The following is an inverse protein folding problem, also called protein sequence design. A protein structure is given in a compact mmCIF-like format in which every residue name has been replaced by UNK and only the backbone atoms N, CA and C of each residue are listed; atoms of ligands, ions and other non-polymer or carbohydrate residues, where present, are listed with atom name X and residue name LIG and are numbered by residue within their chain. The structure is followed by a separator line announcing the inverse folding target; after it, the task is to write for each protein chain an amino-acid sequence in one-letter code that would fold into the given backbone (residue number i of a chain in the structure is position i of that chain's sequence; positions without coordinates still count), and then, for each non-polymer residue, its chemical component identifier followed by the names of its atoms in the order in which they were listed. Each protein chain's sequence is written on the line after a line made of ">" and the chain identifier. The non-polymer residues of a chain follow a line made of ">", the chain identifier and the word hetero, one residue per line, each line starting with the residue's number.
data_IF_895127620180
#
_entry.id   IF_895127620180
#
_cell.length_a   1.000
_cell.length_b   1.000
_cell.length_c   1.000
_cell.angle_alpha   90.00
_cell.angle_beta   90.00
_cell.angle_gamma   90.00
#
_symmetry.space_group_name_H-M   'P 1'
#
loop_
_entity.id
_entity.type
_entity.pdbx_description
1 polymer ?
#
# COMPACT_ATOMS: atom_id res chain seq x y z
N UNK A 1 2.44 30.04 -49.37
CA UNK A 1 1.17 30.66 -48.25
C UNK A 1 1.97 30.05 -46.98
N UNK A 2 2.16 30.72 -45.77
CA UNK A 2 2.51 29.75 -44.48
C UNK A 2 1.16 29.83 -43.78
N UNK A 3 1.00 28.43 -43.26
CA UNK A 3 -0.21 28.31 -42.62
C UNK A 3 0.18 28.54 -41.11
N UNK A 4 -0.30 29.46 -40.45
CA UNK A 4 -0.69 30.53 -39.42
C UNK A 4 -1.39 29.09 -38.31
N UNK A 5 -0.69 28.20 -38.03
CA UNK A 5 -1.25 26.76 -36.88
C UNK A 5 -1.05 28.14 -35.49
N UNK A 6 -2.51 28.26 -35.52
CA UNK A 6 -3.28 29.31 -34.41
C UNK A 6 -2.04 28.83 -33.18
N UNK A 7 -1.95 30.50 -32.84
CA UNK A 7 -1.91 30.89 -31.60
C UNK A 7 -2.76 31.51 -30.75
N UNK A 8 -3.64 30.79 -30.46
CA UNK A 8 -4.65 30.93 -28.90
C UNK A 8 -4.13 31.12 -27.86
N UNK A 9 -4.20 32.11 -27.16
CA UNK A 9 -3.52 32.94 -26.21
C UNK A 9 -3.54 31.33 -24.96
N UNK A 10 -2.01 31.93 -24.93
CA UNK A 10 -1.31 30.65 -23.71
C UNK A 10 -2.00 31.43 -22.29
N UNK A 11 -3.37 31.08 -21.77
CA UNK A 11 -3.12 31.41 -20.53
C UNK A 11 -2.78 30.78 -19.01
N UNK A 12 -1.75 29.96 -19.37
CA UNK A 12 -1.32 29.06 -18.14
C UNK A 12 -0.10 29.80 -18.37
N UNK A 13 0.45 30.29 -16.88
CA UNK A 13 2.34 30.71 -16.99
C UNK A 13 3.00 29.71 -16.12
N UNK A 14 2.38 28.35 -15.97
CA UNK A 14 3.41 27.06 -15.67
C UNK A 14 4.18 26.75 -16.42
N UNK A 15 4.28 25.52 -16.52
CA UNK A 15 4.74 24.20 -17.54
C UNK A 15 5.20 24.92 -19.05
N UNK A 16 5.78 25.34 -19.41
CA UNK A 16 6.76 25.55 -20.82
C UNK A 16 6.49 24.49 -22.18
N UNK A 17 6.77 23.24 -21.58
CA UNK A 17 7.13 21.89 -22.40
C UNK A 17 5.39 21.19 -22.83
N UNK A 18 5.48 20.61 -23.91
CA UNK A 18 4.43 19.83 -24.18
C UNK A 18 3.95 18.89 -23.79
N UNK A 19 5.25 18.26 -23.11
CA UNK A 19 4.46 17.08 -22.06
C UNK A 19 4.24 17.60 -20.74
N UNK A 20 4.81 18.69 -20.58
CA UNK A 20 4.07 19.20 -18.96
C UNK A 20 2.78 19.82 -18.83
N UNK A 21 2.36 20.51 -19.61
CA UNK A 21 0.74 20.92 -20.27
C UNK A 21 0.35 20.08 -20.29
N UNK A 22 0.36 18.22 -20.98
CA UNK A 22 -0.14 17.25 -21.03
C UNK A 22 0.05 16.62 -19.56
N UNK A 23 0.49 16.79 -18.79
CA UNK A 23 0.52 16.20 -17.62
C UNK A 23 0.10 16.93 -16.41
N UNK A 24 -0.24 18.63 -16.62
CA UNK A 24 -1.36 19.23 -15.92
C UNK A 24 -2.93 18.89 -16.34
N UNK A 25 -3.60 18.58 -17.35
CA UNK A 25 -4.38 18.43 -18.34
C UNK A 25 -4.93 17.13 -17.40
N UNK A 26 -4.27 15.96 -17.35
CA UNK A 26 -4.66 14.83 -17.03
C UNK A 26 -4.77 14.45 -15.13
N UNK A 27 -3.71 15.44 -14.73
CA UNK A 27 -3.75 15.96 -13.51
C UNK A 27 -4.93 16.51 -12.52
N UNK A 28 -5.44 17.52 -13.69
CA UNK A 28 -6.78 18.03 -12.80
C UNK A 28 -7.94 16.64 -12.88
N UNK A 29 -8.00 15.87 -14.11
CA UNK A 29 -8.67 14.99 -14.49
C UNK A 29 -8.80 14.05 -13.14
N UNK A 30 -7.55 13.71 -13.27
CA UNK A 30 -7.76 12.62 -12.38
C UNK A 30 -8.41 13.32 -10.71
N UNK A 31 -7.76 14.24 -10.53
CA UNK A 31 -7.76 15.34 -9.23
C UNK A 31 -9.16 15.00 -9.00
N UNK A 32 -10.40 15.64 -10.22
CA UNK A 32 -11.83 15.91 -10.01
C UNK A 32 -12.19 14.42 -9.63
N UNK A 33 -12.14 13.25 -10.06
CA UNK A 33 -12.30 11.91 -9.92
C UNK A 33 -12.10 11.71 -8.54
N UNK A 34 -10.79 11.70 -8.31
CA UNK A 34 -10.50 11.09 -6.79
C UNK A 34 -10.66 11.78 -5.57
N UNK A 35 -11.00 13.03 -5.71
CA UNK A 35 -11.50 14.31 -4.78
C UNK A 35 -12.92 13.64 -4.21
N UNK A 36 -13.90 13.50 -5.24
CA UNK A 36 -14.92 13.27 -5.30
C UNK A 36 -15.15 11.81 -4.30
N UNK A 37 -14.39 10.57 -4.95
CA UNK A 37 -14.47 9.55 -3.96
C UNK A 37 -13.71 9.11 -2.89
N UNK A 38 -12.95 10.03 -2.92
CA UNK A 38 -12.37 10.51 -1.28
C UNK A 38 -12.97 11.16 -0.46
N UNK A 39 -13.66 12.58 -0.55
CA UNK A 39 -14.72 12.90 -0.12
C UNK A 39 -15.31 12.32 0.67
N UNK A 40 -16.18 11.38 0.04
CA UNK A 40 -17.68 10.14 -0.05
C UNK A 40 -16.64 9.34 1.15
N UNK A 41 -15.80 8.89 0.75
CA UNK A 41 -15.66 7.71 1.97
C UNK A 41 -14.74 8.29 3.36
N UNK A 42 -14.58 9.31 2.89
CA UNK A 42 -14.52 10.38 4.44
C UNK A 42 -15.51 10.76 4.83
N UNK A 43 -16.74 11.35 4.58
CA UNK A 43 -17.73 11.44 4.87
C UNK A 43 -18.37 10.12 5.39
N UNK A 44 -18.93 8.82 4.83
CA UNK A 44 -19.56 8.16 5.55
C UNK A 44 -18.51 7.57 6.55
N UNK A 45 -17.57 7.72 6.72
CA UNK A 45 -16.26 7.22 7.76
C UNK A 45 -16.71 8.28 8.82
N UNK A 46 -17.29 9.43 9.01
CA UNK A 46 -17.33 10.39 9.49
C UNK A 46 -18.73 10.65 10.10
N UNK A 47 -19.82 10.33 9.27
CA UNK A 47 -21.16 9.85 9.69
C UNK A 47 -21.38 8.69 10.60
N UNK A 48 -20.60 7.34 10.16
CA UNK A 48 -20.94 6.30 10.60
C UNK A 48 -19.61 6.63 12.10
N UNK A 49 -18.69 7.31 12.64
CA UNK A 49 -18.39 7.65 13.90
C UNK A 49 -18.83 8.25 14.80
N UNK A 50 -19.80 9.38 13.85
CA UNK A 50 -20.57 10.30 14.42
C UNK A 50 -22.11 9.79 15.34
N UNK A 51 -22.56 8.69 14.40
CA UNK A 51 -23.75 7.87 14.71
C UNK A 51 -23.66 6.61 16.24
N UNK A 52 -22.04 6.19 16.01
CA UNK A 52 -21.72 5.40 17.10
C UNK A 52 -20.99 6.30 18.12
N UNK A 53 -20.94 7.50 18.40
CA UNK A 53 -21.00 8.30 19.86
C UNK A 53 -22.30 9.20 20.00
N UNK A 54 -23.00 8.56 19.85
CA UNK A 54 -24.34 9.41 19.97
C UNK A 54 -24.34 10.34 19.57
N UNK A 55 -23.87 11.42 18.67
CA UNK A 55 -23.75 12.58 17.92
C UNK A 55 -24.78 12.39 16.81
N UNK A 56 -25.53 11.32 16.25
CA UNK A 56 -26.19 11.76 15.20
C UNK A 56 -26.97 10.30 15.22
N UNK A 57 -28.46 10.24 14.75
CA UNK A 57 -29.49 9.16 15.14
C UNK A 57 -29.36 8.72 13.23
N UNK A 58 -29.08 7.03 13.57
CA UNK A 58 -29.65 6.43 12.56
C UNK A 58 -29.21 4.79 12.51
N UNK A 59 -29.23 4.00 11.96
CA UNK A 59 -28.79 2.93 11.92
C UNK A 59 -26.74 2.62 11.90
N UNK A 60 -26.23 2.48 12.94
CA UNK A 60 -25.09 2.02 13.47
C UNK A 60 -25.01 1.22 12.57
N UNK A 61 -25.47 -0.09 12.39
CA UNK A 61 -24.95 -1.20 11.62
C UNK A 61 -24.41 -0.94 10.36
N UNK A 62 -25.95 -0.39 9.86
CA UNK A 62 -25.37 -0.05 7.98
C UNK A 62 -24.38 0.87 7.78
N UNK A 63 -24.24 2.54 8.78
CA UNK A 63 -23.56 3.23 7.92
C UNK A 63 -22.15 2.80 7.99
N UNK A 64 -22.01 1.93 9.59
CA UNK A 64 -20.46 1.06 8.93
C UNK A 64 -20.51 0.20 8.33
N UNK A 65 -21.05 -0.28 7.73
CA UNK A 65 -21.12 -1.45 6.69
C UNK A 65 -21.08 -0.09 4.86
N UNK A 66 -21.78 0.74 5.09
CA UNK A 66 -21.66 1.57 3.81
C UNK A 66 -20.15 2.35 3.94
N UNK A 67 -19.69 2.49 4.93
CA UNK A 67 -18.40 3.36 4.93
C UNK A 67 -17.09 1.96 5.33
N UNK A 68 -17.32 1.20 6.00
CA UNK A 68 -16.47 -0.20 5.06
C UNK A 68 -16.37 -0.22 3.06
N UNK A 69 -17.71 -0.58 3.00
CA UNK A 69 -17.34 -0.63 1.19
C UNK A 69 -17.58 0.39 0.84
N UNK A 70 -17.15 1.62 0.98
CA UNK A 70 -16.80 2.64 0.40
C UNK A 70 -15.34 2.54 0.50
N UNK A 71 -14.35 2.03 1.65
CA UNK A 71 -13.09 2.49 1.53
C UNK A 71 -12.32 1.37 0.93
N UNK A 72 -13.25 0.33 0.71
CA UNK A 72 -12.50 -0.62 -0.05
C UNK A 72 -12.71 -0.42 -1.82
N UNK A 73 -13.61 -0.32 -2.09
CA UNK A 73 -14.05 0.49 -3.74
C UNK A 73 -13.14 1.72 -3.87
N UNK A 74 -12.74 2.60 -2.72
CA UNK A 74 -11.32 3.67 -2.87
C UNK A 74 -9.98 2.50 -2.63
N UNK A 75 -9.85 1.81 -2.16
CA UNK A 75 -8.55 0.82 -2.52
C UNK A 75 -8.34 0.63 -3.24
N UNK A 76 -9.59 -0.68 -4.14
CA UNK A 76 -9.33 -1.28 -5.27
C UNK A 76 -9.16 -0.33 -6.15
N UNK A 77 -9.62 1.04 -6.36
CA UNK A 77 -9.35 1.96 -7.70
C UNK A 77 -8.18 2.81 -7.46
N UNK A 78 -6.99 2.43 -6.18
CA UNK A 78 -6.23 2.95 -5.98
C UNK A 78 -5.83 4.03 -5.80
N UNK A 79 -6.73 4.45 -5.55
CA UNK A 79 -7.10 6.26 -4.68
C UNK A 79 -6.33 6.40 -3.09
N UNK A 80 -7.13 5.27 -2.67
CA UNK A 80 -6.15 5.12 -1.32
C UNK A 80 -6.00 3.45 -1.41
N UNK A 81 -4.29 3.87 -0.45
CA UNK A 81 -3.19 2.47 -0.31
C UNK A 81 -4.36 1.92 0.53
N UNK A 82 -3.93 0.12 0.00
CA UNK A 82 -4.87 -0.47 1.01
C UNK A 82 -4.47 -0.22 2.01
N UNK A 83 -3.15 -0.22 3.10
CA UNK A 83 -2.46 -0.17 4.38
C UNK A 83 -3.48 1.45 5.10
N UNK A 84 -4.33 2.06 3.98
CA UNK A 84 -4.28 3.66 4.31
C UNK A 84 -6.00 2.73 4.76
N UNK A 85 -6.75 2.54 3.66
CA UNK A 85 -7.78 1.79 4.25
C UNK A 85 -7.91 0.82 4.84
N UNK A 86 -7.25 -0.11 5.42
CA UNK A 86 -7.01 -1.20 6.40
C UNK A 86 -6.88 0.01 7.79
N UNK A 87 -6.01 0.74 8.18
CA UNK A 87 -6.23 1.91 9.47
C UNK A 87 -7.04 2.06 9.55
N UNK A 88 -7.80 2.85 8.20
CA UNK A 88 -8.92 3.57 8.64
C UNK A 88 -10.74 2.61 9.05
N UNK A 89 -10.15 1.54 8.27
CA UNK A 89 -11.19 0.71 9.41
C UNK A 89 -10.99 0.17 10.50
N UNK A 90 -10.02 -0.20 10.86
CA UNK A 90 -9.68 -0.32 12.18
C UNK A 90 -9.74 0.73 13.23
N UNK A 91 -9.74 1.61 13.06
CA UNK A 91 -9.78 2.90 13.52
C UNK A 91 -11.55 3.41 14.15
N UNK A 92 -12.21 2.80 12.58
CA UNK A 92 -13.58 3.27 12.87
C UNK A 92 -14.19 1.77 13.74
N UNK A 93 -13.57 0.59 13.34
CA UNK A 93 -13.78 -0.31 14.74
C UNK A 93 -13.83 -0.24 16.07
N UNK A 94 -12.53 0.21 16.39
CA UNK A 94 -11.79 0.40 17.54
C UNK A 94 -13.45 1.55 18.53
N UNK A 95 -13.50 2.47 17.87
CA UNK A 95 -14.63 3.77 18.22
C UNK A 95 -16.29 2.74 17.85
N UNK A 96 -16.31 2.09 17.03
CA UNK A 96 -17.76 1.24 17.37
C UNK A 96 -17.46 0.51 18.37
N UNK A 97 -16.98 -0.15 18.38
CA UNK A 97 -16.91 -1.34 19.99
C UNK A 97 -16.72 -0.64 21.08
N UNK A 98 -16.03 0.19 20.97
CA UNK A 98 -15.87 1.29 22.19
C UNK A 98 -17.14 1.82 22.62
N UNK A 99 -17.91 2.48 21.91
CA UNK A 99 -19.14 2.69 21.90
C UNK A 99 -20.09 1.90 22.27
N UNK A 100 -20.37 0.42 21.40
CA UNK A 100 -21.10 -0.72 22.48
C UNK A 100 -20.58 -1.12 23.82
N UNK A 101 -19.71 -1.19 23.78
CA UNK A 101 -18.94 -1.40 25.47
C UNK A 101 -19.10 -0.35 26.12
N UNK A 102 -19.44 0.86 26.02
CA UNK A 102 -20.43 1.89 26.59
C UNK A 102 -21.56 1.23 27.13
N UNK A 103 -22.09 1.16 26.00
CA UNK A 103 -23.58 1.13 26.43
C UNK A 103 -24.06 -0.64 26.80
N UNK A 104 -23.17 -1.40 26.54
CA UNK A 104 -23.32 -2.84 27.87
C UNK A 104 -22.78 -2.59 29.09
N UNK A 105 -21.94 -1.10 29.38
CA UNK A 105 -21.69 -1.02 30.49
C UNK A 105 -23.13 -0.47 31.23
N UNK A 106 -23.97 0.03 31.20
CA UNK A 106 -24.78 0.73 31.44
C UNK A 106 -26.39 -0.22 31.41
N UNK A 107 -25.73 -1.43 30.69
CA UNK A 107 -26.73 -2.54 30.82
C UNK A 107 -26.24 -3.80 31.66
N UNK A 108 -25.54 -3.83 31.71
CA UNK A 108 -24.72 -4.64 33.00
C UNK A 108 -24.06 -5.06 34.15
N UNK A 109 -25.57 -5.30 35.07
CA UNK A 109 -25.03 -5.70 36.56
C UNK A 109 -24.00 -6.63 36.48
N UNK A 110 -23.36 -6.13 37.19
CA UNK A 110 -21.59 -7.06 36.99
C UNK A 110 -21.88 -8.68 37.38
N UNK A 111 -21.62 -9.49 36.48
CA UNK A 111 -21.79 -11.09 36.64
C UNK A 111 -20.74 -11.06 35.36
N UNK A 112 -19.66 -11.73 36.08
CA UNK A 112 -18.82 -12.64 35.35
C UNK A 112 -17.72 -11.91 34.31
N UNK A 113 -17.27 -10.76 34.57
CA UNK A 113 -16.21 -10.69 33.66
C UNK A 113 -14.67 -11.65 33.68
N UNK A 114 -14.96 -12.78 32.69
CA UNK A 114 -13.95 -13.43 32.00
C UNK A 114 -12.65 -12.41 32.05
N UNK A 115 -11.88 -12.20 32.80
CA UNK A 115 -10.47 -11.15 32.69
C UNK A 115 -9.66 -12.57 31.26
N UNK A 116 -9.66 -11.20 30.35
CA UNK A 116 -8.75 -12.10 29.49
C UNK A 116 -6.83 -11.50 29.82
N UNK A 117 -6.82 -12.23 30.03
CA UNK A 117 -5.64 -11.68 30.91
C UNK A 117 -4.58 -11.76 29.46
N UNK A 118 -3.78 -10.71 29.58
CA UNK A 118 -3.04 -9.82 28.53
C UNK A 118 -1.88 -10.83 28.83
N UNK A 119 -1.78 -11.64 29.45
CA UNK A 119 -0.64 -13.19 29.28
C UNK A 119 -1.08 -14.01 28.36
N UNK A 120 -2.61 -14.13 28.06
CA UNK A 120 -2.68 -15.30 27.22
C UNK A 120 -2.07 -15.06 25.81
N UNK A 121 -2.27 -13.62 25.21
CA UNK A 121 -2.07 -12.83 24.04
C UNK A 121 -0.68 -12.87 23.58
N UNK A 122 0.24 -12.74 24.69
CA UNK A 122 1.72 -13.12 24.96
C UNK A 122 2.04 -14.53 24.50
N UNK A 123 1.23 -15.04 24.92
CA UNK A 123 1.83 -16.91 25.43
C UNK A 123 1.39 -17.22 23.60
N UNK A 124 0.21 -16.75 23.08
CA UNK A 124 -0.40 -17.00 21.70
C UNK A 124 0.62 -16.92 20.91
N UNK A 125 1.02 -15.03 20.74
CA UNK A 125 2.01 -14.70 19.92
C UNK A 125 3.48 -15.45 20.23
N UNK A 126 3.60 -16.17 21.20
CA UNK A 126 4.95 -17.19 21.06
C UNK A 126 5.07 -18.46 20.70
N UNK A 127 3.76 -19.17 21.04
CA UNK A 127 3.42 -20.16 20.18
C UNK A 127 3.17 -19.73 18.60
N UNK A 128 2.53 -19.05 18.18
CA UNK A 128 2.46 -18.51 16.71
C UNK A 128 3.87 -18.18 15.61
N UNK A 129 4.51 -16.99 16.58
CA UNK A 129 5.79 -17.04 16.39
C UNK A 129 6.84 -18.08 16.15
N UNK A 130 6.77 -19.56 17.60
CA UNK A 130 7.48 -20.95 17.16
C UNK A 130 7.07 -20.82 16.48
N UNK A 131 5.84 -21.75 16.09
CA UNK A 131 4.85 -22.02 14.94
C UNK A 131 5.73 -21.41 13.53
N UNK A 132 5.75 -20.35 13.15
CA UNK A 132 6.10 -19.57 11.61
C UNK A 132 7.46 -19.76 11.89
N UNK A 133 8.18 -19.70 12.92
CA UNK A 133 9.86 -20.17 13.10
C UNK A 133 10.20 -22.00 12.26
N UNK A 134 9.31 -22.82 12.86
CA UNK A 134 9.46 -23.74 12.37
C UNK A 134 8.64 -24.27 10.94
N UNK A 135 7.65 -23.22 10.38
CA UNK A 135 7.52 -23.09 9.37
C UNK A 135 8.41 -22.86 8.01
N UNK A 136 9.03 -21.59 8.54
CA UNK A 136 10.23 -20.45 8.10
C UNK A 136 11.37 -21.46 7.94
N UNK A 137 12.09 -22.29 8.65
CA UNK A 137 12.83 -23.60 8.07
C UNK A 137 12.10 -24.28 7.42
N UNK A 138 10.66 -25.09 7.13
CA UNK A 138 10.31 -25.70 5.78
C UNK A 138 9.43 -24.58 4.71
N UNK A 139 9.67 -23.46 4.95
CA UNK A 139 9.20 -23.04 3.57
C UNK A 139 10.29 -21.48 3.45
N UNK A 140 11.88 -21.73 3.23
CA UNK A 140 12.52 -20.62 2.42
C UNK A 140 12.68 -21.23 0.98
N UNK A 141 12.16 -21.28 0.00
CA UNK A 141 11.97 -21.48 -1.25
C UNK A 141 11.90 -20.34 -2.11
N UNK A 142 12.41 -19.34 -1.79
CA UNK A 142 12.16 -18.05 -2.87
C UNK A 142 13.19 -17.35 -2.74
N UNK A 143 14.07 -17.23 -3.56
CA UNK A 143 14.54 -16.10 -4.81
C UNK A 143 16.37 -15.64 -4.41
N UNK A 144 16.59 -15.94 -3.47
CA UNK A 144 18.26 -15.85 -3.06
C UNK A 144 19.12 -16.88 -2.90
N UNK A 145 19.95 -17.33 -3.72
CA UNK A 145 20.90 -18.66 -3.57
C UNK A 145 21.89 -18.07 -2.03
N UNK A 146 21.27 -18.41 -0.84
CA UNK A 146 22.11 -18.63 0.13
C UNK A 146 22.64 -19.80 0.86
N UNK A 147 22.13 -20.89 0.18
CA UNK A 147 22.92 -21.78 0.29
C UNK A 147 24.10 -22.24 -0.12
N UNK A 148 24.98 -23.32 0.50
CA UNK A 148 26.28 -23.35 0.11
C UNK A 148 26.86 -23.75 -1.35
N UNK A 149 25.38 -25.02 -2.15
CA UNK A 149 25.72 -25.25 -3.27
C UNK A 149 25.19 -23.63 -4.04
N UNK A 150 24.50 -23.36 -4.09
CA UNK A 150 23.87 -22.30 -4.59
C UNK A 150 25.00 -20.83 -4.42
N UNK A 151 25.81 -20.68 -3.27
CA UNK A 151 26.93 -19.66 -3.40
C UNK A 151 27.90 -20.70 -4.87
N UNK A 152 28.27 -21.73 -4.69
CA UNK A 152 29.11 -22.46 -5.47
C UNK A 152 29.10 -22.05 -7.15
N UNK A 153 27.59 -22.26 -7.20
CA UNK A 153 27.28 -22.59 -8.62
C UNK A 153 27.02 -20.61 -8.81
N UNK A 154 26.82 -19.88 -8.76
CA UNK A 154 27.36 -18.35 -8.55
C UNK A 154 28.57 -18.08 -8.61
N UNK A 155 29.34 -18.66 -8.17
CA UNK A 155 30.83 -18.14 -7.94
C UNK A 155 31.60 -18.81 -9.34
N UNK A 156 31.23 -20.03 -9.92
CA UNK A 156 31.47 -20.94 -11.34
C UNK A 156 31.00 -19.92 -12.30
N UNK A 157 29.37 -19.76 -12.07
CA UNK A 157 29.11 -18.32 -13.32
C UNK A 157 29.82 -17.30 -13.49
N UNK A 158 30.26 -16.98 -12.06
CA UNK A 158 31.03 -15.45 -12.55
C UNK A 158 32.44 -15.67 -12.95
N UNK A 159 33.03 -16.49 -12.55
CA UNK A 159 34.18 -16.99 -12.70
C UNK A 159 34.16 -16.89 -14.23
N UNK A 160 33.33 -17.43 -15.05
CA UNK A 160 33.47 -17.75 -16.70
C UNK A 160 33.35 -16.66 -17.05
N UNK A 161 32.16 -15.53 -16.63
CA UNK A 161 31.37 -14.47 -17.06
C UNK A 161 33.33 -13.66 -17.35
N UNK A 162 33.76 -13.42 -16.13
CA UNK A 162 35.04 -12.74 -16.09
C UNK A 162 36.37 -13.32 -16.91
N UNK A 163 36.05 -14.49 -17.14
CA UNK A 163 37.11 -15.15 -18.37
C UNK A 163 36.98 -14.45 -19.47
N UNK A 164 35.36 -14.76 -20.06
CA UNK A 164 35.07 -14.49 -21.36
C UNK A 164 35.33 -12.82 -21.18
N UNK A 165 35.50 -12.14 -20.05
CA UNK A 165 35.46 -10.15 -20.04
C UNK A 165 37.19 -10.10 -20.45
N UNK A 166 37.87 -10.89 -19.51
CA UNK A 166 39.49 -11.08 -19.99
C UNK A 166 39.58 -11.22 -21.62
N UNK A 167 39.00 -12.64 -21.92
CA UNK A 167 39.34 -12.67 -23.05
C UNK A 167 39.09 -11.84 -24.57
N UNK A 168 37.79 -11.12 -23.91
CA UNK A 168 37.63 -9.65 -24.97
C UNK A 168 38.23 -8.88 -24.51
N UNK A 169 38.56 -8.28 -23.25
CA UNK A 169 40.31 -7.16 -23.49
C UNK A 169 41.07 -7.31 -24.01
N UNK A 170 41.22 -8.69 -24.01
CA UNK A 170 42.96 -8.95 -24.78
C UNK A 170 42.51 -9.16 -26.06
N UNK A 171 41.55 -9.46 -26.52
CA UNK A 171 40.64 -9.02 -28.03
C UNK A 171 41.03 -7.19 -28.58
N UNK A 172 40.85 -6.80 -27.87
CA UNK A 172 40.78 -5.44 -27.70
C UNK A 172 41.94 -4.66 -27.65
N UNK A 173 43.02 -5.46 -26.92
CA UNK A 173 44.10 -4.43 -26.86
C UNK A 173 44.93 -5.08 -27.93
N UNK A 174 44.73 -6.53 -28.54
CA UNK A 174 45.48 -6.80 -29.70
C UNK A 174 45.40 -6.09 -31.09
N UNK A 175 44.19 -5.08 -31.05
CA UNK A 175 43.86 -4.56 -31.96
C UNK A 175 45.03 -3.44 -32.49
N UNK A 176 45.58 -3.32 -33.50
CA UNK A 176 46.78 -2.02 -34.04
C UNK A 176 46.32 -0.99 -33.76
N UNK A 177 46.86 -0.16 -33.41
CA UNK A 177 46.35 1.44 -33.55
C UNK A 177 45.82 2.17 -34.87
N UNK A 178 44.75 2.20 -34.93
CA UNK A 178 44.53 3.10 -36.40
C UNK A 178 45.12 4.57 -36.41
N UNK A 179 46.33 4.02 -37.37
CA UNK A 179 47.11 5.49 -38.00
C UNK A 179 46.17 6.06 -38.94
N UNK A 180 44.76 6.96 -38.70
CA UNK A 180 44.34 7.76 -39.82
C UNK A 180 44.38 9.45 -39.19
#
# INVERSE_FOLDING_TARGET
>A
MRTHVARTARTWKGARTPSALKRVRQALRRRAVNRRTRSEAKTLVLQASDIALGRSTGDGPEAVAAAISALDKAAEKGILHPNNAARRKSRLMTKVNAAHLLDEAEAATPAAAKQRTTASKTAQRKKVAAAKASKAAAGKATDRPRTAAGKAKVAVTRASRESAAARRRAKSEDAPPDEG
#
